data_IF_757164938752
#
_entry.id   IF_757164938752
#
_cell.length_a   1.000
_cell.length_b   1.000
_cell.length_c   1.000
_cell.angle_alpha   90.00
_cell.angle_beta   90.00
_cell.angle_gamma   90.00
#
_symmetry.space_group_name_H-M   'P 1'
#
loop_
_entity.id
_entity.type
_entity.pdbx_description
1 polymer ?
#
# COMPACT_ATOMS: atom_id res chain seq x y z
N UNK A 1 67.87 37.94 20.26
CA UNK A 1 66.08 37.73 21.11
C UNK A 1 65.90 37.14 19.67
N UNK A 2 65.30 35.20 19.79
CA UNK A 2 64.97 34.73 18.65
C UNK A 2 63.25 34.97 18.97
N UNK A 3 62.43 35.31 17.74
CA UNK A 3 61.12 35.43 18.06
C UNK A 3 60.90 33.71 17.20
N UNK A 4 60.13 33.29 18.06
CA UNK A 4 59.21 31.97 17.93
C UNK A 4 57.93 32.51 16.92
N UNK A 5 57.95 31.87 15.87
CA UNK A 5 56.24 31.89 15.07
C UNK A 5 54.99 31.76 15.47
N UNK A 6 54.11 32.14 16.39
CA UNK A 6 53.00 31.15 16.81
C UNK A 6 52.00 31.05 15.75
N UNK A 7 51.86 29.95 15.64
CA UNK A 7 51.17 29.22 14.51
C UNK A 7 49.53 28.98 15.01
N UNK A 8 48.72 29.98 14.42
CA UNK A 8 47.19 29.93 14.80
C UNK A 8 46.43 28.71 13.89
N UNK A 9 46.39 27.50 14.31
CA UNK A 9 45.45 26.48 13.99
C UNK A 9 44.14 26.90 13.71
N UNK A 10 43.40 27.44 12.58
CA UNK A 10 42.30 27.65 12.38
C UNK A 10 41.41 26.14 12.71
N UNK A 11 40.88 25.80 13.66
CA UNK A 11 39.76 24.80 13.25
C UNK A 11 38.38 25.00 12.79
N UNK A 12 38.42 24.77 11.45
CA UNK A 12 37.07 24.79 10.85
C UNK A 12 36.26 23.98 11.18
N UNK A 13 35.07 24.55 11.72
CA UNK A 13 33.84 23.59 12.33
C UNK A 13 33.31 23.28 11.27
N UNK A 14 33.53 21.77 11.18
CA UNK A 14 32.26 21.01 9.98
C UNK A 14 30.84 21.17 10.80
N UNK A 15 30.48 22.45 10.20
CA UNK A 15 28.93 21.80 10.73
C UNK A 15 28.59 20.49 9.82
N UNK A 16 27.97 19.77 10.97
CA UNK A 16 27.30 18.92 10.90
C UNK A 16 25.63 18.76 9.68
N UNK A 17 25.83 18.09 8.82
CA UNK A 17 24.74 18.71 7.14
C UNK A 17 23.61 18.07 8.17
N UNK A 18 22.63 18.72 8.62
CA UNK A 18 21.67 18.74 9.11
C UNK A 18 20.82 17.01 8.48
N UNK A 19 20.15 16.55 9.16
CA UNK A 19 19.86 15.14 8.82
C UNK A 19 18.55 15.60 8.26
N UNK A 20 18.43 15.20 6.62
CA UNK A 20 17.10 15.41 5.99
C UNK A 20 15.86 14.07 6.50
N UNK A 21 15.00 14.86 6.52
CA UNK A 21 13.97 14.79 6.75
C UNK A 21 13.01 14.13 5.74
N UNK A 22 12.41 13.06 5.70
CA UNK A 22 11.43 12.45 4.59
C UNK A 22 10.22 11.74 5.28
N UNK A 23 9.20 12.31 4.99
CA UNK A 23 7.35 11.82 4.96
C UNK A 23 7.17 10.86 4.65
N UNK A 24 7.11 9.91 5.43
CA UNK A 24 6.28 8.55 4.70
C UNK A 24 5.16 8.66 4.74
N UNK A 25 4.15 8.74 3.54
CA UNK A 25 2.54 8.10 3.47
C UNK A 25 2.50 6.73 4.12
N UNK A 26 1.72 5.83 4.44
CA UNK A 26 1.18 4.51 4.33
C UNK A 26 -0.60 4.69 5.04
N UNK A 27 -0.85 3.38 4.57
CA UNK A 27 -1.86 2.57 4.87
C UNK A 27 -1.83 1.32 5.95
N UNK A 28 -1.26 1.55 7.28
CA UNK A 28 -0.89 0.56 8.24
C UNK A 28 -1.95 -0.40 8.50
N UNK A 29 -2.89 -0.97 7.50
CA UNK A 29 -3.47 -2.28 7.75
C UNK A 29 -3.31 -3.54 6.97
N UNK A 30 -2.12 -3.19 6.33
CA UNK A 30 -1.83 -3.98 5.07
C UNK A 30 -0.61 -5.16 5.97
N UNK A 31 -0.79 -6.05 6.50
CA UNK A 31 -0.13 -7.02 6.94
C UNK A 31 0.20 -8.00 5.84
N UNK A 32 1.79 -8.63 5.57
CA UNK A 32 2.92 -7.92 6.88
C UNK A 32 3.54 -6.95 6.06
N UNK A 33 3.19 -6.17 4.83
CA UNK A 33 3.77 -5.28 4.04
C UNK A 33 4.32 -3.66 5.63
N UNK A 34 2.63 -3.18 5.91
CA UNK A 34 2.63 -2.10 7.01
C UNK A 34 1.79 -2.38 7.55
N UNK A 35 1.68 -2.44 9.15
CA UNK A 35 0.65 -2.55 9.65
C UNK A 35 0.83 -2.20 11.43
N UNK A 36 -0.05 -1.90 11.65
CA UNK A 36 0.22 -1.64 13.48
C UNK A 36 0.33 -2.76 14.41
N UNK A 37 1.82 -2.45 15.40
CA UNK A 37 1.71 -3.59 16.42
C UNK A 37 0.68 -3.62 17.32
N UNK A 38 0.56 -4.44 17.98
CA UNK A 38 -0.04 -4.11 19.13
C UNK A 38 0.39 -2.78 20.53
N UNK A 39 1.14 -2.59 20.59
CA UNK A 39 1.62 -0.70 21.31
C UNK A 39 1.24 0.01 20.01
N UNK A 40 0.81 -0.13 18.63
CA UNK A 40 0.03 1.08 17.86
C UNK A 40 1.29 1.33 17.10
N UNK A 41 2.52 0.91 17.09
CA UNK A 41 3.30 1.73 15.81
C UNK A 41 3.39 0.95 14.80
N UNK A 42 3.63 1.75 13.59
CA UNK A 42 4.12 1.22 12.20
C UNK A 42 5.04 0.67 12.13
N UNK A 43 4.92 -0.99 11.63
CA UNK A 43 5.85 -1.91 11.58
C UNK A 43 5.69 -2.36 10.33
N UNK A 44 6.44 -3.62 9.62
CA UNK A 44 6.21 -4.72 8.51
C UNK A 44 7.44 -4.76 7.64
N UNK A 45 7.57 -5.05 6.75
CA UNK A 45 8.26 -5.38 5.50
C UNK A 45 8.59 -3.98 5.08
N UNK A 46 7.75 -3.20 4.42
CA UNK A 46 7.95 -2.11 4.02
C UNK A 46 8.33 -0.88 4.71
N UNK A 47 8.20 -0.69 5.81
CA UNK A 47 8.69 -0.23 7.05
C UNK A 47 10.35 -0.26 7.32
N UNK A 48 10.36 -1.78 7.61
CA UNK A 48 11.82 -2.44 7.43
C UNK A 48 12.85 -1.95 6.63
N UNK A 49 12.24 -1.86 5.46
CA UNK A 49 12.99 -1.59 4.09
C UNK A 49 13.63 -0.24 3.52
N UNK A 50 12.66 0.61 4.07
CA UNK A 50 12.65 1.91 4.27
C UNK A 50 13.32 2.09 5.38
N UNK A 51 13.43 2.00 6.56
CA UNK A 51 13.84 2.12 7.38
C UNK A 51 15.66 1.68 7.70
N UNK A 52 15.83 0.61 6.67
CA UNK A 52 17.25 0.44 5.95
C UNK A 52 17.99 1.04 4.68
N UNK A 53 17.07 1.79 4.40
CA UNK A 53 17.84 2.14 3.20
C UNK A 53 18.09 3.83 3.78
N UNK A 54 17.15 4.13 4.95
CA UNK A 54 17.42 5.61 5.04
C UNK A 54 18.32 5.55 6.27
N UNK A 55 18.82 4.26 6.60
CA UNK A 55 20.03 4.51 7.63
C UNK A 55 21.10 4.84 6.32
N UNK A 56 21.31 3.74 5.52
CA UNK A 56 22.41 4.12 4.31
C UNK A 56 22.77 5.49 3.73
N UNK A 57 21.62 6.32 3.48
CA UNK A 57 21.51 7.34 3.34
C UNK A 57 21.40 8.54 4.01
N UNK A 58 21.91 8.33 5.35
CA UNK A 58 21.94 9.60 6.19
C UNK A 58 20.94 10.16 6.63
N UNK A 59 19.33 10.06 6.19
CA UNK A 59 18.03 10.83 6.21
C UNK A 59 17.44 9.92 7.32
N UNK A 60 16.42 10.80 8.07
CA UNK A 60 15.23 10.18 9.28
C UNK A 60 13.96 10.50 8.15
N UNK A 61 13.41 9.42 9.04
CA UNK A 61 12.21 9.27 7.84
C UNK A 61 10.50 9.81 9.31
N UNK A 62 9.78 9.96 9.07
CA UNK A 62 8.29 10.30 9.50
C UNK A 62 7.27 9.16 9.01
N UNK A 63 6.82 8.55 9.62
CA UNK A 63 5.67 7.90 8.97
C UNK A 63 4.43 8.29 9.88
N UNK A 64 3.52 8.68 8.46
CA UNK A 64 1.97 8.96 8.06
C UNK A 64 1.02 7.97 8.21
N UNK A 65 0.52 7.50 9.31
CA UNK A 65 -0.88 6.58 8.38
C UNK A 65 -1.58 7.51 8.36
N UNK A 66 -2.25 6.97 7.02
CA UNK A 66 -3.95 7.61 6.45
C UNK A 66 -4.71 6.14 5.88
N UNK A 67 -5.72 6.98 5.22
CA UNK A 67 -6.68 6.21 4.21
C UNK A 67 -5.94 5.73 2.78
N UNK A 68 -5.90 4.95 2.50
CA UNK A 68 -5.24 4.83 1.37
C UNK A 68 -5.36 5.47 -0.23
N UNK A 69 -6.81 5.94 -0.06
CA UNK A 69 -7.46 6.91 -1.19
C UNK A 69 -6.47 8.23 -1.01
N UNK A 70 -6.27 8.67 0.50
CA UNK A 70 -5.71 10.35 0.25
C UNK A 70 -4.18 10.03 0.07
N UNK A 71 -3.53 8.76 -0.19
CA UNK A 71 -2.34 8.55 -0.37
C UNK A 71 -1.77 9.71 -1.38
N UNK A 72 -1.96 9.31 -2.75
CA UNK A 72 -2.03 9.99 -4.13
C UNK A 72 -2.08 11.86 -4.03
N UNK A 73 -2.94 11.93 -3.47
CA UNK A 73 -3.14 13.25 -2.80
C UNK A 73 -2.17 13.96 -2.39
N UNK A 74 -1.79 13.52 -0.54
CA UNK A 74 -1.20 13.81 0.41
C UNK A 74 0.36 13.88 -0.65
N UNK A 75 0.24 13.45 -1.57
CA UNK A 75 2.22 13.35 -2.31
C UNK A 75 1.94 14.64 -3.35
N UNK A 76 1.07 15.00 -4.41
CA UNK A 76 0.20 15.97 -5.00
C UNK A 76 0.74 17.37 -4.05
N UNK A 77 0.11 17.46 -2.97
CA UNK A 77 0.55 18.45 -2.22
C UNK A 77 1.04 18.66 -1.73
N UNK A 78 2.82 17.61 -1.52
CA UNK A 78 3.89 17.63 -1.10
C UNK A 78 3.54 17.51 0.57
N UNK A 79 2.51 16.88 0.91
CA UNK A 79 2.70 16.28 2.24
C UNK A 79 2.93 15.29 2.75
N UNK A 80 3.51 14.63 1.86
CA UNK A 80 4.64 13.53 1.64
C UNK A 80 4.95 13.29 0.53
N UNK A 81 6.53 13.04 0.95
CA UNK A 81 7.45 12.73 -0.18
C UNK A 81 7.83 11.29 -0.83
N UNK A 82 7.60 10.19 0.13
CA UNK A 82 7.25 8.47 -0.12
C UNK A 82 5.84 8.26 0.13
N UNK A 83 5.42 7.10 -0.67
CA UNK A 83 4.57 6.48 -0.21
C UNK A 83 4.52 5.09 -0.40
N UNK A 84 4.70 4.33 0.77
CA UNK A 84 4.38 2.98 1.23
C UNK A 84 3.23 2.42 1.50
N UNK A 85 2.60 1.91 0.61
CA UNK A 85 1.16 1.04 0.80
C UNK A 85 0.84 0.23 -0.27
N UNK A 86 1.50 -0.98 -0.72
CA UNK A 86 1.06 -2.03 -1.44
C UNK A 86 1.14 -1.07 -2.80
N UNK A 87 1.41 -0.11 -2.69
CA UNK A 87 0.90 0.06 -4.42
C UNK A 87 1.68 0.03 -5.88
N UNK A 88 0.76 -0.21 -6.69
CA UNK A 88 0.78 -0.66 -7.92
C UNK A 88 0.74 0.54 -8.82
N UNK A 89 1.71 0.53 -10.43
CA UNK A 89 2.62 1.36 -10.51
C UNK A 89 1.45 1.88 -11.97
N UNK A 90 0.23 2.18 -12.07
CA UNK A 90 -0.94 2.33 -12.70
C UNK A 90 -0.66 3.43 -13.65
N UNK A 91 -1.07 3.95 -14.98
CA UNK A 91 -0.76 4.58 -16.36
C UNK A 91 -1.20 6.16 -15.51
N UNK A 92 -2.33 6.08 -14.87
CA UNK A 92 -2.66 7.10 -13.77
C UNK A 92 -2.07 7.76 -13.26
N UNK A 93 -1.54 7.18 -12.27
CA UNK A 93 -0.82 7.20 -11.09
C UNK A 93 1.04 7.63 -11.81
N UNK A 94 1.22 7.25 -12.28
CA UNK A 94 3.06 7.44 -13.58
C UNK A 94 2.61 9.37 -13.80
N UNK A 95 1.68 9.73 -13.90
CA UNK A 95 1.40 11.11 -14.71
C UNK A 95 1.54 11.97 -13.48
N UNK A 96 1.34 11.97 -12.04
CA UNK A 96 1.88 12.35 -10.68
C UNK A 96 2.68 12.03 -10.11
N UNK A 97 3.54 11.16 -9.70
CA UNK A 97 4.72 10.11 -9.33
C UNK A 97 5.81 9.71 -9.85
N UNK A 98 6.46 9.65 -9.69
CA UNK A 98 7.37 8.39 -9.43
C UNK A 98 7.59 7.34 -8.90
N UNK A 99 8.10 6.18 -9.12
CA UNK A 99 8.38 5.37 -8.79
C UNK A 99 9.72 4.22 -8.61
N UNK A 100 9.73 3.50 -7.49
CA UNK A 100 11.10 2.57 -7.42
C UNK A 100 10.54 1.44 -8.03
N UNK A 101 12.22 0.74 -8.01
CA UNK A 101 12.11 -0.79 -8.66
C UNK A 101 11.24 -1.57 -7.92
N UNK A 102 10.54 -2.66 -8.33
CA UNK A 102 9.47 -3.45 -7.65
C UNK A 102 10.25 -4.64 -6.92
N UNK A 103 9.41 -4.26 -5.73
CA UNK A 103 10.11 -5.52 -4.85
C UNK A 103 9.34 -6.61 -4.32
N UNK A 104 8.21 -6.56 -5.18
CA UNK A 104 6.76 -7.52 -4.89
C UNK A 104 5.90 -7.50 -5.98
N UNK A 105 5.81 -8.94 -6.69
CA UNK A 105 4.63 -8.82 -7.71
C UNK A 105 3.45 -9.54 -7.00
N UNK A 106 2.38 -9.38 -6.71
CA UNK A 106 0.48 -10.33 -6.33
C UNK A 106 -0.14 -10.58 -7.14
N UNK A 107 -1.44 -10.78 -6.80
CA UNK A 107 -2.50 -11.27 -7.67
C UNK A 107 -3.70 -10.73 -6.79
N UNK A 108 -4.44 -10.35 -7.68
CA UNK A 108 -5.97 -10.28 -6.85
C UNK A 108 -6.65 -11.38 -6.92
N UNK A 109 -7.46 -11.41 -5.50
CA UNK A 109 -8.00 -12.63 -5.43
C UNK A 109 -10.01 -12.29 -4.44
N UNK A 110 -10.39 -13.60 -5.51
CA UNK A 110 -11.74 -13.17 -4.94
C UNK A 110 -12.09 -13.83 -3.42
N UNK A 111 -12.76 -13.59 -2.44
CA UNK A 111 -13.04 -13.88 -1.45
C UNK A 111 -14.90 -13.74 -1.69
N UNK A 112 -15.22 -15.19 -1.08
CA UNK A 112 -16.35 -15.39 -1.32
C UNK A 112 -16.63 -16.28 0.00
N UNK A 113 -18.25 -16.39 0.25
CA UNK A 113 -18.47 -17.67 1.36
C UNK A 113 -18.72 -18.64 0.92
N UNK A 114 -18.19 -19.63 1.84
CA UNK A 114 -18.01 -21.16 1.31
C UNK A 114 -19.77 -21.45 1.11
N UNK A 115 -20.58 -20.91 1.50
CA UNK A 115 -21.94 -21.59 0.86
C UNK A 115 -22.65 -20.49 -0.40
N UNK A 116 -21.41 -19.85 -0.55
CA UNK A 116 -22.04 -19.45 -2.36
C UNK A 116 -20.79 -18.64 -2.49
N UNK A 117 -20.34 -20.02 -3.05
CA UNK A 117 -18.71 -19.84 -3.82
C UNK A 117 -18.81 -18.95 -5.29
N UNK A 118 -17.53 -17.39 -5.25
CA UNK A 118 -17.57 -17.10 -6.52
C UNK A 118 -16.00 -17.32 -7.01
N UNK A 119 -15.46 -17.46 -8.12
CA UNK A 119 -14.39 -18.51 -8.50
C UNK A 119 -14.35 -17.49 -9.49
N UNK A 120 -14.77 -16.39 -10.31
CA UNK A 120 -13.74 -15.73 -11.50
C UNK A 120 -14.67 -14.37 -11.25
N UNK A 121 -14.48 -13.51 -12.58
CA UNK A 121 -14.62 -11.81 -12.75
C UNK A 121 -16.22 -12.64 -13.50
N UNK A 122 -16.46 -13.55 -14.05
CA UNK A 122 -17.76 -14.28 -14.62
C UNK A 122 -18.87 -14.05 -13.93
N UNK A 123 -18.32 -14.89 -12.80
CA UNK A 123 -19.06 -15.32 -11.87
C UNK A 123 -19.73 -13.83 -10.80
N UNK A 124 -18.69 -13.13 -10.79
CA UNK A 124 -18.66 -12.01 -10.21
C UNK A 124 -20.05 -10.50 -10.75
N UNK A 125 -20.43 -10.58 -12.20
CA UNK A 125 -20.70 -10.13 -12.59
C UNK A 125 -22.10 -10.02 -12.20
N UNK A 126 -22.88 -8.27 -12.55
CA UNK A 126 -24.18 -8.08 -11.36
C UNK A 126 -23.99 -8.27 -9.82
N UNK A 127 -23.17 -9.06 -9.30
CA UNK A 127 -23.22 -8.91 -7.77
C UNK A 127 -22.61 -7.75 -7.07
N UNK A 128 -23.13 -8.14 -5.67
CA UNK A 128 -22.27 -6.43 -5.11
C UNK A 128 -20.99 -7.28 -4.69
N UNK A 129 -19.37 -6.32 -4.57
CA UNK A 129 -18.62 -6.25 -4.52
C UNK A 129 -18.13 -5.45 -3.62
N UNK A 130 -17.42 -5.53 -2.17
CA UNK A 130 -16.52 -4.71 -1.56
C UNK A 130 -15.56 -4.67 -1.89
N UNK A 131 -14.78 -3.99 -1.87
CA UNK A 131 -13.54 -2.93 -1.95
C UNK A 131 -12.77 -2.14 -1.32
N UNK A 132 -11.46 -2.17 -0.84
CA UNK A 132 -11.28 -0.77 -0.77
C UNK A 132 -10.74 0.03 -1.75
N UNK A 133 -11.66 1.35 -1.21
CA UNK A 133 -11.52 2.73 -1.92
C UNK A 133 -10.18 3.07 -2.71
N UNK A 134 -10.28 3.18 -3.68
CA UNK A 134 -8.77 3.33 -4.50
C UNK A 134 -7.59 3.01 -5.23
N UNK A 135 -7.81 1.72 -4.72
CA UNK A 135 -7.03 0.44 -4.89
C UNK A 135 -7.28 -0.02 -6.29
N UNK A 136 -6.58 -0.92 -6.45
CA UNK A 136 -6.36 -1.81 -7.83
C UNK A 136 -7.98 -2.43 -7.72
N UNK A 137 -7.89 -3.05 -6.55
CA UNK A 137 -9.42 -3.62 -6.56
C UNK A 137 -10.66 -2.86 -6.79
N UNK A 138 -10.46 -1.79 -6.42
CA UNK A 138 -11.91 -0.77 -6.95
C UNK A 138 -11.55 -0.32 -8.51
N UNK A 139 -10.63 -0.37 -9.05
CA UNK A 139 -10.54 -0.41 -10.33
C UNK A 139 -10.50 -1.28 -11.03
N UNK A 140 -11.00 -2.38 -11.05
CA UNK A 140 -11.18 -3.24 -11.85
C UNK A 140 -12.88 -3.97 -11.32
N UNK A 141 -13.18 -3.49 -10.25
CA UNK A 141 -14.55 -4.15 -9.73
C UNK A 141 -15.31 -3.23 -10.22
N UNK A 142 -14.92 -1.51 -10.78
CA UNK A 142 -16.06 -0.47 -11.00
C UNK A 142 -15.54 -0.20 -12.40
N UNK A 143 -15.26 -1.10 -12.99
CA UNK A 143 -14.85 -0.97 -14.53
C UNK A 143 -13.40 -0.07 -15.13
N UNK A 144 -13.07 0.55 -14.09
CA UNK A 144 -12.20 2.07 -14.85
C UNK A 144 -10.70 1.85 -15.36
N UNK A 145 -10.24 0.35 -15.14
CA UNK A 145 -9.66 -0.56 -15.77
C UNK A 145 -9.84 -1.82 -15.97
N UNK A 146 -9.55 -2.07 -17.64
CA UNK A 146 -10.05 -3.54 -18.19
C UNK A 146 -8.57 -4.39 -18.60
N UNK A 147 -7.92 -4.03 -18.29
CA UNK A 147 -6.10 -4.45 -18.51
C UNK A 147 -6.10 -5.85 -17.56
N UNK A 148 -7.12 -5.86 -16.96
CA UNK A 148 -6.67 -7.26 -15.85
C UNK A 148 -7.68 -8.20 -15.95
N UNK A 149 -8.77 -7.85 -17.20
CA UNK A 149 -10.12 -8.31 -16.68
C UNK A 149 -11.31 -7.58 -16.94
N UNK A 150 -12.61 -7.79 -17.18
CA UNK A 150 -14.06 -7.07 -16.85
C UNK A 150 -15.03 -8.10 -15.90
N UNK A 151 -15.21 -7.25 -15.01
CA UNK A 151 -15.92 -7.50 -14.10
C UNK A 151 -17.86 -6.91 -14.35
N UNK A 152 -18.32 -7.34 -14.98
CA UNK A 152 -19.51 -6.68 -15.42
C UNK A 152 -20.67 -6.18 -14.84
N UNK A 153 -21.00 -4.90 -14.40
CA UNK A 153 -22.64 -4.48 -13.78
C UNK A 153 -22.30 -4.56 -12.48
N UNK A 154 -20.92 -4.88 -11.89
CA UNK A 154 -21.11 -4.97 -10.28
C UNK A 154 -21.37 -3.45 -9.49
N UNK A 155 -22.21 -4.37 -8.31
CA UNK A 155 -22.42 -3.19 -7.82
C UNK A 155 -21.32 -3.26 -6.53
N UNK A 156 -20.54 -1.80 -6.44
CA UNK A 156 -19.63 -1.65 -6.00
C UNK A 156 -19.54 -0.68 -4.70
N UNK A 157 -19.17 -1.90 -3.43
CA UNK A 157 -19.28 -1.15 -2.11
C UNK A 157 -17.66 -0.47 -1.85
N UNK A 158 -17.24 0.48 -1.68
CA UNK A 158 -16.27 1.12 -1.76
C UNK A 158 -16.21 1.16 0.22
N UNK A 159 -14.96 1.25 1.11
CA UNK A 159 -14.57 0.52 2.31
C UNK A 159 -13.37 1.60 2.70
N UNK A 160 -12.80 2.31 3.56
CA UNK A 160 -12.04 2.90 3.74
C UNK A 160 -10.80 1.51 4.58
N UNK A 161 -10.92 0.75 4.58
CA UNK A 161 -10.08 -0.42 5.29
C UNK A 161 -10.14 -1.77 4.76
N UNK A 162 -10.02 -2.98 4.61
CA UNK A 162 -9.88 -3.82 4.20
C UNK A 162 -11.15 -4.53 5.06
N UNK A 163 -10.80 -4.96 6.52
CA UNK A 163 -11.77 -5.31 7.23
C UNK A 163 -12.36 -4.90 7.44
N UNK A 164 -13.33 -3.96 6.90
CA UNK A 164 -14.75 -3.58 7.00
C UNK A 164 -15.64 -4.37 5.72
N UNK A 165 -14.76 -4.31 4.43
CA UNK A 165 -15.15 -4.90 3.32
C UNK A 165 -15.74 -6.70 3.64
N UNK A 166 -14.34 -6.80 4.30
CA UNK A 166 -14.49 -8.59 4.58
C UNK A 166 -15.82 -8.55 5.80
N UNK A 167 -16.00 -7.87 6.48
CA UNK A 167 -16.79 -7.77 7.37
C UNK A 167 -17.93 -7.55 6.67
N UNK A 168 -18.48 -6.63 5.32
CA UNK A 168 -19.73 -6.31 4.71
C UNK A 168 -19.90 -8.15 4.11
N UNK A 169 -19.14 -8.51 3.38
CA UNK A 169 -19.36 -9.94 3.02
C UNK A 169 -19.53 -11.25 3.82
N UNK A 170 -19.31 -11.31 5.40
CA UNK A 170 -19.38 -11.90 6.26
C UNK A 170 -21.12 -11.77 6.63
N UNK A 171 -21.16 -10.47 6.38
CA UNK A 171 -22.80 -9.99 7.20
C UNK A 171 -23.78 -10.16 6.16
N UNK A 172 -23.35 -9.92 4.74
CA UNK A 172 -24.72 -10.79 3.76
C UNK A 172 -24.53 -9.52 3.41
N UNK A 173 -24.11 -8.13 3.10
CA UNK A 173 -24.05 -7.02 2.66
C UNK A 173 -23.28 -6.99 1.46
N UNK A 174 -22.60 -7.92 1.49
CA UNK A 174 -21.82 -8.05 -0.22
C UNK A 174 -21.68 -9.66 -0.44
N UNK A 175 -21.72 -9.71 -2.08
CA UNK A 175 -21.41 -11.36 -2.18
C UNK A 175 -19.48 -12.10 -2.30
N UNK A 176 -18.80 -10.82 -2.74
CA UNK A 176 -17.60 -10.99 -2.91
C UNK A 176 -16.72 -9.46 -2.37
N UNK A 177 -15.70 -10.00 -2.07
CA UNK A 177 -14.78 -8.73 -2.24
C UNK A 177 -13.18 -9.10 -2.83
N UNK A 178 -12.85 -7.94 -3.81
CA UNK A 178 -12.10 -8.32 -3.87
C UNK A 178 -10.43 -7.33 -3.77
N UNK A 179 -9.56 -8.24 -3.38
CA UNK A 179 -8.35 -8.12 -2.79
C UNK A 179 -7.20 -8.76 -2.90
N UNK A 180 -6.00 -8.07 -2.50
CA UNK A 180 -4.83 -8.70 -2.77
C UNK A 180 -4.73 -10.04 -2.13
N UNK A 181 -3.85 -11.47 -2.95
CA UNK A 181 -3.49 -12.24 -2.49
C UNK A 181 -3.10 -12.98 -1.07
N UNK A 182 -2.33 -11.74 -0.69
CA UNK A 182 -1.95 -12.03 0.85
C UNK A 182 -2.79 -11.35 1.83
N UNK A 183 -3.52 -10.95 1.58
CA UNK A 183 -4.73 -10.54 2.46
C UNK A 183 -5.77 -11.16 2.33
N UNK A 184 -6.56 -11.58 1.35
CA UNK A 184 -7.18 -12.97 0.77
C UNK A 184 -6.42 -13.87 1.89
N UNK A 185 -5.61 -14.34 1.91
CA UNK A 185 -4.83 -15.96 2.57
C UNK A 185 -4.79 -15.63 4.36
N UNK A 186 -5.07 -14.22 4.78
CA UNK A 186 -4.82 -13.70 5.85
C UNK A 186 -6.48 -13.78 6.30
N UNK A 187 -7.71 -13.42 5.45
CA UNK A 187 -8.54 -13.39 5.89
C UNK A 187 -8.89 -14.70 5.97
N UNK A 188 -9.01 -15.35 5.11
CA UNK A 188 -9.84 -17.05 4.79
C UNK A 188 -9.03 -17.90 6.03
N UNK A 189 -7.83 -17.67 6.58
CA UNK A 189 -7.08 -18.44 7.78
C UNK A 189 -7.51 -17.86 8.48
N UNK A 190 -8.17 -17.03 8.97
CA UNK A 190 -8.82 -16.23 10.65
C UNK A 190 -10.46 -16.75 10.80
N UNK A 191 -10.93 -16.53 9.36
CA UNK A 191 -12.46 -17.05 9.04
C UNK A 191 -12.16 -18.08 8.40
N UNK A 192 -13.19 -19.24 8.98
CA UNK A 192 -12.70 -20.48 8.58
C UNK A 192 -14.41 -21.15 7.34
N UNK A 193 -15.59 -19.87 7.46
CA UNK A 193 -16.81 -19.63 6.50
C UNK A 193 -16.27 -19.15 5.20
N UNK A 194 -14.90 -18.41 5.04
CA UNK A 194 -14.49 -17.59 3.83
C UNK A 194 -13.88 -18.68 2.96
N UNK A 195 -13.57 -18.75 1.81
CA UNK A 195 -12.59 -18.81 0.43
C UNK A 195 -11.92 -17.81 0.24
N UNK A 196 -11.20 -18.22 -0.26
CA UNK A 196 -10.57 -17.09 -1.81
C UNK A 196 -10.24 -18.04 -2.97
N UNK A 197 -10.20 -17.49 -4.06
CA UNK A 197 -9.84 -17.87 -5.69
C UNK A 197 -8.71 -16.99 -6.15
N UNK A 198 -7.62 -17.29 -6.65
CA UNK A 198 -6.78 -16.05 -7.23
C UNK A 198 -7.26 -15.68 -8.79
N UNK A 199 -7.12 -14.24 -9.25
CA UNK A 199 -7.32 -14.04 -10.53
C UNK A 199 -6.49 -13.95 -11.34
N UNK A 200 -5.25 -14.90 -11.99
CA UNK A 200 -3.89 -14.55 -12.07
C UNK A 200 -4.01 -13.80 -13.09
N UNK A 201 -4.63 -13.03 -14.12
CA UNK A 201 -4.61 -12.11 -14.74
C UNK A 201 -4.60 -10.86 -14.47
N UNK A 202 -4.45 -11.00 -13.13
CA UNK A 202 -3.97 -9.53 -12.07
C UNK A 202 -2.72 -9.23 -11.93
N UNK A 203 -1.79 -10.23 -12.27
CA UNK A 203 -0.56 -9.73 -11.41
C UNK A 203 -0.02 -8.23 -11.56
N UNK A 204 0.16 -8.03 -10.75
CA UNK A 204 0.91 -6.16 -10.31
C UNK A 204 2.09 -6.48 -9.54
N UNK A 205 2.90 -5.71 -10.00
CA UNK A 205 4.02 -5.49 -9.38
C UNK A 205 3.60 -4.11 -8.39
N UNK A 206 4.53 -4.45 -7.33
CA UNK A 206 4.36 -3.61 -5.86
C UNK A 206 5.75 -2.77 -5.62
N UNK A 207 5.37 -1.41 -5.40
CA UNK A 207 6.49 -0.27 -5.91
C UNK A 207 6.05 0.57 -4.32
N UNK A 208 7.39 1.60 -4.49
CA UNK A 208 7.13 2.90 -3.62
C UNK A 208 6.27 3.48 -4.89
N UNK A 209 6.23 4.87 -4.03
CA UNK A 209 5.47 6.33 -4.50
C UNK A 209 6.23 7.21 -4.06
N UNK A 210 7.24 8.22 -5.20
CA UNK A 210 7.80 8.69 -4.96
C UNK A 210 7.67 10.38 -5.45
N UNK A 211 7.65 11.79 -4.98
CA UNK A 211 7.51 12.80 -5.61
C UNK A 211 8.42 13.16 -6.80
#
# INVERSE_FOLDING_TARGET
IMALPVYFSSAVAVKAAEQQTIIIGTNAEYSPFEYLDDDGNITGFDYDLLEAIAKEENVKLVWKDMPFDSLMGSMEAGDVQVSAAGIGPTEDRKKSVDFSDVYYTGTQCIISRKDNPIKDFEEMSGKTVAVLEGAQSDMIASGETTDYGEVKDAKVKRFKNASSAVMELKNGGADAVLIDNIMAEIYCKQNSDLQYESVPSTAEDTVFCIE
#
